data_IF_463885156788
#
_entry.id   IF_463885156788
#
_cell.length_a   1.000
_cell.length_b   1.000
_cell.length_c   1.000
_cell.angle_alpha   90.00
_cell.angle_beta   90.00
_cell.angle_gamma   90.00
#
_symmetry.space_group_name_H-M   'P 1'
#
loop_
_entity.id
_entity.type
_entity.pdbx_description
1 polymer ?
#
# COMPACT_ATOMS: atom_id res chain seq x y z
N UNK A 1 9.72 21.75 18.41
CA UNK A 1 11.35 21.10 17.47
C UNK A 1 11.42 19.55 18.09
N UNK A 2 11.84 19.56 19.27
CA UNK A 2 11.82 18.23 19.52
C UNK A 2 11.17 17.02 19.52
N UNK A 3 9.74 17.54 19.69
CA UNK A 3 8.29 16.67 18.88
C UNK A 3 8.51 16.16 17.87
N UNK A 4 8.56 17.18 17.34
CA UNK A 4 8.29 17.00 15.46
C UNK A 4 9.71 15.31 15.21
N UNK A 5 10.40 15.73 15.97
CA UNK A 5 11.32 14.67 14.95
C UNK A 5 11.47 12.96 15.42
N UNK A 6 10.84 13.38 16.76
CA UNK A 6 10.60 12.06 17.63
C UNK A 6 9.02 10.81 16.30
N UNK A 7 8.25 12.15 16.68
CA UNK A 7 7.24 11.88 15.20
C UNK A 7 7.20 10.93 14.45
N UNK A 8 8.47 12.04 13.64
CA UNK A 8 8.69 11.80 12.33
C UNK A 8 9.67 10.81 12.25
N UNK A 9 10.46 10.00 13.83
CA UNK A 9 11.16 8.95 13.66
C UNK A 9 10.28 7.35 14.00
N UNK A 10 8.90 7.69 15.14
CA UNK A 10 7.86 6.50 14.92
C UNK A 10 6.82 6.49 13.59
N UNK A 11 6.61 7.19 12.88
CA UNK A 11 5.81 7.19 11.53
C UNK A 11 7.30 6.64 10.74
N UNK A 12 8.40 6.57 10.40
CA UNK A 12 9.29 6.04 9.30
C UNK A 12 9.46 4.52 10.18
N UNK A 13 9.30 4.53 11.54
CA UNK A 13 9.68 2.62 12.02
C UNK A 13 7.91 2.19 11.56
N UNK A 14 6.73 2.76 12.28
CA UNK A 14 5.55 2.30 11.60
C UNK A 14 5.93 1.99 10.03
N UNK A 15 6.22 2.84 9.19
CA UNK A 15 6.11 2.31 7.35
C UNK A 15 7.22 1.39 7.31
N UNK A 16 8.27 1.03 7.85
CA UNK A 16 9.35 0.59 7.92
C UNK A 16 8.82 -1.25 8.41
N UNK A 17 7.72 -1.32 9.59
CA UNK A 17 7.36 -2.60 9.79
C UNK A 17 6.28 -2.66 9.09
N UNK A 18 5.36 -1.80 8.60
CA UNK A 18 4.16 -1.88 7.56
C UNK A 18 4.74 -3.21 6.48
N UNK A 19 6.25 -2.65 5.64
CA UNK A 19 6.56 -2.69 4.87
C UNK A 19 7.16 -4.39 5.06
N UNK A 20 7.69 -4.69 6.30
CA UNK A 20 8.40 -5.38 6.70
C UNK A 20 7.33 -6.82 6.79
N UNK A 21 6.14 -6.37 7.04
CA UNK A 21 5.00 -7.60 7.13
C UNK A 21 4.66 -8.10 5.54
N UNK A 22 5.66 -7.79 4.85
CA UNK A 22 5.15 -8.47 3.19
C UNK A 22 3.28 -8.93 2.84
N UNK A 23 3.19 -7.45 3.21
CA UNK A 23 1.83 -6.84 2.25
C UNK A 23 1.45 -7.17 0.99
N UNK A 24 2.94 -6.89 0.22
CA UNK A 24 3.20 -7.12 -1.28
C UNK A 24 5.07 -7.47 -1.32
N UNK A 25 5.42 -8.80 -2.24
CA UNK A 25 6.82 -8.84 -2.37
C UNK A 25 7.25 -7.98 -2.97
N UNK A 26 6.78 -7.29 -4.15
CA UNK A 26 7.64 -5.65 -4.51
C UNK A 26 7.64 -4.84 -3.90
N UNK A 27 7.12 -4.38 -3.11
CA UNK A 27 7.84 -3.00 -2.01
C UNK A 27 9.16 -3.24 -2.73
N UNK A 28 9.13 -1.95 -3.15
CA UNK A 28 10.69 -0.86 -2.75
C UNK A 28 10.27 0.33 -2.82
N UNK A 29 11.33 0.94 -2.12
CA UNK A 29 11.52 2.45 -2.10
C UNK A 29 12.33 2.88 -3.08
N UNK A 30 11.67 3.68 -3.63
CA UNK A 30 11.85 4.39 -5.08
C UNK A 30 12.67 5.77 -4.60
N UNK A 31 11.95 6.30 -3.91
CA UNK A 31 12.37 7.96 -3.61
C UNK A 31 12.56 8.45 -2.21
N UNK A 32 12.70 9.68 -1.97
CA UNK A 32 12.02 10.30 -0.39
C UNK A 32 10.69 10.14 -0.35
N UNK A 33 10.39 8.98 0.71
CA UNK A 33 8.83 8.75 0.93
C UNK A 33 8.09 8.11 -0.53
N UNK A 34 8.23 7.68 -1.26
CA UNK A 34 8.09 7.22 -2.12
C UNK A 34 8.18 5.46 -2.23
N UNK A 35 6.98 4.74 -2.19
CA UNK A 35 7.28 3.71 -2.56
C UNK A 35 6.55 3.56 -3.76
N UNK A 36 7.12 1.90 -4.64
CA UNK A 36 6.46 1.61 -5.64
C UNK A 36 6.05 -0.29 -5.16
N UNK A 37 4.70 -0.02 -6.00
CA UNK A 37 4.27 -1.81 -5.53
C UNK A 37 4.39 -1.97 -7.18
N UNK A 38 4.26 -3.45 -7.62
CA UNK A 38 3.94 -4.02 -8.78
C UNK A 38 2.20 -3.58 -8.92
N UNK A 39 1.87 -3.41 -10.49
CA UNK A 39 0.62 -3.53 -10.69
C UNK A 39 0.00 -5.07 -11.11
N UNK A 40 1.02 -5.60 -11.38
CA UNK A 40 0.27 -7.42 -11.57
C UNK A 40 0.19 -7.41 -9.86
N UNK A 41 0.81 -7.28 -8.98
CA UNK A 41 0.56 -7.70 -7.21
C UNK A 41 -0.46 -7.58 -7.12
N UNK A 42 -0.50 -6.13 -7.07
CA UNK A 42 -2.04 -5.55 -7.02
C UNK A 42 -3.05 -5.77 -7.75
N UNK A 43 -3.00 -6.52 -8.60
CA UNK A 43 -3.87 -6.88 -9.73
C UNK A 43 -4.19 -8.43 -9.14
N UNK A 44 -3.66 -8.97 -8.72
CA UNK A 44 -3.33 -10.29 -8.13
C UNK A 44 -4.15 -10.93 -6.79
N UNK A 45 -4.11 -9.46 -5.87
CA UNK A 45 -4.72 -9.55 -4.40
C UNK A 45 -6.27 -9.95 -4.40
N UNK A 46 -6.84 -10.40 -3.10
CA UNK A 46 -8.00 -10.35 -3.66
C UNK A 46 -9.14 -9.43 -3.37
N UNK A 47 -8.29 -8.54 -2.84
CA UNK A 47 -9.10 -7.27 -2.25
C UNK A 47 -9.77 -6.41 -3.92
N UNK A 48 -8.57 -6.62 -4.64
CA UNK A 48 -8.51 -6.03 -5.73
C UNK A 48 -9.69 -7.16 -6.97
N UNK A 49 -9.69 -7.98 -6.81
CA UNK A 49 -10.49 -8.80 -7.52
C UNK A 49 -11.91 -8.73 -7.18
N UNK A 50 -12.47 -8.79 -5.44
CA UNK A 50 -13.44 -8.25 -5.23
C UNK A 50 -13.92 -6.96 -5.20
N UNK A 51 -12.99 -6.07 -5.48
CA UNK A 51 -13.70 -4.36 -5.82
C UNK A 51 -14.14 -4.83 -7.27
N UNK A 52 -13.12 -4.82 -8.42
CA UNK A 52 -13.27 -5.25 -9.67
C UNK A 52 -14.72 -5.78 -9.81
N UNK A 53 -15.30 -7.22 -8.66
CA UNK A 53 -16.59 -7.89 -9.14
C UNK A 53 -17.74 -6.43 -8.45
N UNK A 54 -17.59 -5.98 -8.12
CA UNK A 54 -18.61 -5.06 -7.44
C UNK A 54 -18.61 -3.93 -7.94
N UNK A 55 -17.44 -3.57 -8.88
CA UNK A 55 -17.22 -2.52 -10.13
C UNK A 55 -18.42 -3.22 -11.16
N UNK A 56 -18.46 -4.16 -11.58
CA UNK A 56 -19.13 -4.65 -12.65
C UNK A 56 -20.51 -5.01 -12.34
N UNK A 57 -20.81 -5.27 -11.36
CA UNK A 57 -22.17 -5.63 -11.03
C UNK A 57 -22.58 -3.97 -10.32
N UNK A 58 -22.15 -3.26 -9.77
CA UNK A 58 -22.82 -1.37 -10.27
C UNK A 58 -22.87 -1.01 -12.11
N UNK A 59 -21.89 -1.74 -12.58
CA UNK A 59 -22.00 -1.40 -13.92
C UNK A 59 -23.09 -1.57 -15.19
N UNK A 60 -23.31 -3.21 -14.71
CA UNK A 60 -24.70 -3.79 -15.01
C UNK A 60 -25.95 -3.89 -14.29
N UNK A 61 -25.91 -3.42 -13.11
CA UNK A 61 -26.87 -2.41 -12.60
C UNK A 61 -27.68 -1.28 -12.86
N UNK A 62 -26.78 -0.87 -14.08
CA UNK A 62 -27.24 0.59 -14.74
C UNK A 62 -28.00 0.15 -16.04
#
# INVERSE_FOLDING_TARGET
MRDQRAAERDRRKKVAAMISRNAYKTLRVVGRGTIKIDPREVAASEEFKQARKLAREIVNAQ
#
